data_IF_448462888711
#
_entry.id   IF_448462888711
#
_cell.length_a   1.000
_cell.length_b   1.000
_cell.length_c   1.000
_cell.angle_alpha   90.00
_cell.angle_beta   90.00
_cell.angle_gamma   90.00
#
_symmetry.space_group_name_H-M   'P 1'
#
loop_
_entity.id
_entity.type
_entity.pdbx_description
1 polymer ?
#
# COMPACT_ATOMS: atom_id res chain seq x y z
N UNK A 1 -9.99 -10.49 13.31
CA UNK A 1 -11.28 -10.69 13.86
C UNK A 1 -12.23 -9.78 13.11
N UNK A 2 -12.00 -8.18 13.33
CA UNK A 2 -13.06 -7.04 12.52
C UNK A 2 -13.41 -7.58 11.11
N UNK A 3 -12.29 -7.66 10.23
CA UNK A 3 -12.23 -8.09 8.78
C UNK A 3 -12.91 -9.14 8.33
N UNK A 4 -13.05 -10.36 9.51
CA UNK A 4 -13.59 -11.23 8.87
C UNK A 4 -15.11 -11.40 9.26
N UNK A 5 -15.53 -10.54 10.05
CA UNK A 5 -17.36 -9.61 9.98
C UNK A 5 -17.45 -8.85 8.79
N UNK A 6 -16.72 -8.04 8.19
CA UNK A 6 -16.98 -6.86 7.50
C UNK A 6 -16.90 -7.39 5.48
N UNK A 7 -16.01 -8.46 5.30
CA UNK A 7 -15.43 -8.94 4.32
C UNK A 7 -16.58 -9.89 3.19
N UNK A 8 -17.17 -9.27 2.39
CA UNK A 8 -17.87 -10.22 1.82
C UNK A 8 -18.48 -9.68 0.39
N UNK A 9 -18.80 -10.44 0.15
CA UNK A 9 -19.33 -9.81 -1.73
C UNK A 9 -20.63 -8.78 -1.64
N UNK A 10 -21.16 -7.76 -2.36
CA UNK A 10 -22.16 -7.22 -2.25
C UNK A 10 -22.57 -6.75 -3.85
N UNK A 11 -23.80 -7.74 -3.71
CA UNK A 11 -24.46 -7.55 -5.59
C UNK A 11 -24.52 -5.94 -5.72
N UNK A 12 -24.86 -4.77 -4.67
CA UNK A 12 -24.67 -3.96 -5.54
C UNK A 12 -23.55 -2.83 -5.56
N UNK A 13 -22.29 -3.30 -5.14
CA UNK A 13 -21.02 -2.83 -5.49
C UNK A 13 -20.40 -3.94 -6.54
N UNK A 14 -20.46 -3.47 -7.55
CA UNK A 14 -19.32 -3.67 -8.89
C UNK A 14 -18.14 -3.73 -8.66
N UNK A 15 -17.43 -3.61 -7.59
CA UNK A 15 -16.13 -3.65 -7.31
C UNK A 15 -15.38 -4.63 -6.88
N UNK A 16 -16.55 -5.28 -5.95
CA UNK A 16 -16.50 -6.45 -5.35
C UNK A 16 -17.06 -7.76 -5.86
N UNK A 17 -16.05 -8.96 -6.03
CA UNK A 17 -16.47 -9.97 -6.71
C UNK A 17 -16.60 -11.38 -5.59
N UNK A 18 -17.35 -12.11 -6.13
CA UNK A 18 -17.86 -12.95 -5.38
C UNK A 18 -17.02 -14.20 -5.26
N UNK A 19 -16.00 -13.86 -4.28
CA UNK A 19 -14.74 -14.48 -3.88
C UNK A 19 -14.78 -15.14 -2.67
N UNK A 20 -14.55 -16.49 -2.41
CA UNK A 20 -14.65 -17.29 -0.99
C UNK A 20 -13.54 -17.37 -0.34
N UNK A 21 -13.79 -16.58 0.78
CA UNK A 21 -12.95 -15.82 1.73
C UNK A 21 -12.76 -17.27 2.89
N UNK A 22 -11.53 -17.39 2.64
CA UNK A 22 -10.72 -18.96 3.88
C UNK A 22 -10.84 -17.89 5.23
N UNK A 23 -11.02 -18.31 6.31
CA UNK A 23 -11.31 -18.51 7.78
C UNK A 23 -9.79 -17.45 7.58
N UNK A 24 -9.97 -16.44 7.55
CA UNK A 24 -8.84 -15.22 8.06
C UNK A 24 -8.25 -15.40 9.41
N UNK A 25 -8.86 -15.69 10.39
CA UNK A 25 -8.44 -15.97 11.95
C UNK A 25 -7.68 -17.31 11.88
N UNK A 26 -7.98 -18.50 11.02
CA UNK A 26 -7.11 -19.71 11.49
C UNK A 26 -5.78 -19.22 10.52
N UNK A 27 -6.25 -18.70 9.23
CA UNK A 27 -4.93 -18.57 8.69
C UNK A 27 -4.05 -18.04 9.24
N UNK A 28 -4.12 -16.51 9.95
CA UNK A 28 -3.37 -16.03 10.59
C UNK A 28 -2.60 -16.81 12.00
N UNK A 29 -3.34 -18.05 12.37
CA UNK A 29 -2.59 -18.33 13.10
C UNK A 29 -1.19 -19.58 12.54
N UNK A 30 -1.89 -19.63 11.36
CA UNK A 30 -0.54 -20.84 10.52
C UNK A 30 0.75 -20.61 9.85
N UNK A 31 1.82 -21.20 10.26
CA UNK A 31 3.04 -20.68 9.91
C UNK A 31 3.47 -21.44 8.08
N UNK A 32 4.13 -20.12 8.38
CA UNK A 32 4.63 -20.36 6.37
C UNK A 32 5.38 -22.01 6.28
N UNK A 33 5.47 -22.39 5.59
CA UNK A 33 6.39 -23.88 5.17
C UNK A 33 7.32 -23.45 5.42
N UNK A 34 7.88 -22.60 4.74
CA UNK A 34 9.79 -22.06 5.20
C UNK A 34 9.33 -20.69 5.79
N UNK A 35 10.98 -20.24 5.96
CA UNK A 35 10.93 -19.16 6.56
C UNK A 35 10.77 -17.78 5.34
N UNK A 36 10.42 -17.10 5.18
CA UNK A 36 9.58 -16.06 4.33
C UNK A 36 11.06 -15.51 3.74
N UNK A 37 11.07 -14.90 2.67
CA UNK A 37 12.25 -13.90 1.95
C UNK A 37 11.04 -12.87 1.43
N UNK A 38 12.16 -11.67 1.30
CA UNK A 38 11.23 -10.46 1.26
C UNK A 38 12.08 -9.45 0.47
N UNK A 39 11.49 -8.68 -0.29
CA UNK A 39 12.25 -7.81 -1.05
C UNK A 39 12.07 -6.22 -0.21
N UNK A 40 12.89 -5.58 -0.14
CA UNK A 40 12.41 -4.07 0.67
C UNK A 40 12.65 -3.17 -0.43
N UNK A 41 12.02 -2.59 -1.04
CA UNK A 41 11.81 -1.74 -2.64
C UNK A 41 11.66 -0.39 -2.07
N UNK A 42 13.00 0.69 -2.39
CA UNK A 42 13.31 1.95 -2.15
C UNK A 42 12.78 2.66 -3.61
N UNK A 43 11.53 3.06 -3.41
CA UNK A 43 11.10 4.20 -4.52
C UNK A 43 11.81 5.46 -4.66
N UNK A 44 11.70 6.28 -5.43
CA UNK A 44 11.57 7.23 -6.06
C UNK A 44 11.58 8.68 -4.95
N UNK A 45 10.13 8.02 -3.78
CA UNK A 45 9.62 8.65 -2.90
C UNK A 45 10.42 8.80 -1.70
N UNK A 46 11.51 7.91 -1.67
CA UNK A 46 12.51 7.52 -0.01
C UNK A 46 12.91 8.60 -0.24
N UNK A 47 12.91 9.58 -1.37
CA UNK A 47 13.98 10.79 -0.69
C UNK A 47 12.94 12.32 -0.20
N UNK A 48 11.62 11.68 0.18
CA UNK A 48 10.63 12.19 0.84
C UNK A 48 10.85 11.85 2.21
N UNK A 49 10.96 11.07 2.64
CA UNK A 49 11.10 10.08 4.34
C UNK A 49 11.72 10.94 5.03
N UNK A 50 10.64 11.24 5.97
CA UNK A 50 11.73 11.87 7.66
C UNK A 50 12.39 11.13 8.02
N UNK A 51 13.83 11.67 8.64
CA UNK A 51 14.74 11.42 9.04
C UNK A 51 14.92 10.38 10.21
N UNK A 52 14.18 10.39 10.84
CA UNK A 52 14.10 9.59 11.90
C UNK A 52 12.92 8.20 11.70
N UNK A 53 12.30 8.42 10.05
CA UNK A 53 12.12 7.26 9.93
C UNK A 53 13.18 6.35 9.02
N UNK A 54 13.64 7.41 8.20
CA UNK A 54 14.95 6.40 7.59
C UNK A 54 15.37 5.73 8.27
N UNK A 55 16.43 6.11 9.41
CA UNK A 55 17.21 5.76 10.56
C UNK A 55 16.25 4.63 11.22
N UNK A 56 15.23 4.55 10.92
CA UNK A 56 14.41 3.52 11.63
C UNK A 56 14.32 2.40 10.69
N UNK A 57 13.99 2.47 9.68
CA UNK A 57 14.21 1.73 8.24
C UNK A 57 15.56 0.78 8.14
N UNK A 58 16.64 1.63 8.30
CA UNK A 58 17.53 1.30 8.03
C UNK A 58 18.55 0.13 9.04
N UNK A 59 17.80 0.73 10.35
CA UNK A 59 18.41 -0.52 11.42
C UNK A 59 17.23 -1.46 11.49
N UNK A 60 15.98 -2.05 11.09
CA UNK A 60 15.05 -2.86 10.40
C UNK A 60 16.17 -3.47 9.65
N UNK A 61 16.40 -2.86 8.39
CA UNK A 61 16.66 -3.61 7.38
C UNK A 61 17.86 -4.48 7.58
N UNK A 62 19.01 -3.39 8.29
CA UNK A 62 20.78 -4.22 8.91
C UNK A 62 20.12 -5.34 9.79
N UNK A 63 19.02 -5.15 10.47
CA UNK A 63 18.88 -6.44 11.81
C UNK A 63 18.59 -7.32 10.73
N UNK A 64 17.59 -7.37 9.17
CA UNK A 64 16.67 -8.75 8.81
C UNK A 64 17.31 -8.43 7.83
N UNK A 65 18.60 -8.42 7.24
CA UNK A 65 19.62 -8.66 6.32
C UNK A 65 19.14 -10.14 5.34
N UNK A 66 19.33 -11.23 6.23
CA UNK A 66 19.08 -12.70 6.28
C UNK A 66 17.71 -13.11 5.25
N UNK A 67 16.88 -12.13 5.90
CA UNK A 67 15.24 -12.23 5.02
C UNK A 67 14.76 -11.19 4.54
N UNK A 68 15.48 -10.09 3.87
CA UNK A 68 15.12 -8.52 3.65
C UNK A 68 16.50 -8.45 2.77
N UNK A 69 16.05 -8.38 1.23
CA UNK A 69 16.79 -7.78 0.37
C UNK A 69 16.34 -6.68 0.01
N UNK A 70 17.12 -5.60 -0.42
CA UNK A 70 17.27 -3.99 -0.20
C UNK A 70 17.71 -3.80 -2.01
N UNK A 71 16.37 -3.52 -3.10
CA UNK A 71 16.50 -2.92 -4.29
C UNK A 71 15.78 -1.71 -4.46
N UNK A 72 16.57 -1.38 -5.40
CA UNK A 72 15.63 0.15 -6.08
C UNK A 72 14.69 0.31 -6.61
N UNK A 73 13.98 0.93 -6.94
CA UNK A 73 12.56 0.57 -7.70
C UNK A 73 13.23 0.40 -9.05
N UNK A 74 12.48 -0.36 -9.81
CA UNK A 74 12.58 0.17 -11.44
C UNK A 74 11.85 1.22 -12.17
N UNK A 75 12.70 1.91 -13.16
CA UNK A 75 12.48 2.92 -13.50
C UNK A 75 10.35 2.83 -13.83
N UNK A 76 9.81 2.27 -14.25
CA UNK A 76 8.70 1.78 -14.70
C UNK A 76 7.72 2.43 -13.31
N UNK A 77 8.09 2.31 -12.56
CA UNK A 77 7.32 2.41 -10.92
C UNK A 77 6.97 4.08 -11.05
N UNK A 78 8.05 4.98 -11.65
CA UNK A 78 7.70 6.37 -11.82
C UNK A 78 6.32 6.89 -12.97
N UNK A 79 5.96 6.05 -13.76
CA UNK A 79 5.24 6.19 -14.74
C UNK A 79 3.96 5.46 -13.95
N UNK A 80 3.75 4.63 -13.07
CA UNK A 80 2.91 4.36 -12.22
C UNK A 80 2.09 5.32 -11.49
N UNK A 81 2.53 6.27 -10.60
CA UNK A 81 2.23 7.31 -10.09
C UNK A 81 1.65 8.22 -10.98
N UNK A 82 2.03 8.36 -12.11
CA UNK A 82 1.12 9.53 -13.35
C UNK A 82 -0.29 8.93 -13.49
N UNK A 83 -0.17 7.40 -14.54
CA UNK A 83 -1.60 6.75 -14.84
C UNK A 83 -2.38 6.45 -12.96
N UNK A 84 -2.14 6.17 -12.30
CA UNK A 84 -2.56 6.20 -10.81
C UNK A 84 -3.36 7.30 -10.65
N UNK A 85 -2.60 8.88 -10.62
CA UNK A 85 -3.51 10.27 -10.83
C UNK A 85 -4.48 10.16 -11.69
N UNK A 86 -4.09 9.74 -12.87
CA UNK A 86 -5.36 9.92 -13.83
C UNK A 86 -6.56 8.75 -13.38
N UNK A 87 -6.32 7.94 -13.41
CA UNK A 87 -7.31 7.36 -12.93
C UNK A 87 -8.32 7.91 -11.31
N UNK A 88 -7.09 8.10 -10.44
CA UNK A 88 -8.46 8.74 -9.23
C UNK A 88 -8.73 9.71 -9.29
N UNK A 89 -8.00 10.68 -10.37
CA UNK A 89 -8.84 11.99 -10.02
C UNK A 89 -9.66 11.82 -11.05
N UNK A 90 -9.99 11.43 -12.04
CA UNK A 90 -11.46 10.89 -13.05
C UNK A 90 -12.41 10.66 -12.36
N UNK A 91 -12.02 9.30 -11.46
CA UNK A 91 -13.36 8.19 -10.65
C UNK A 91 -13.97 9.38 -9.01
N UNK A 92 -12.21 10.37 -8.95
CA UNK A 92 -12.87 11.38 -7.70
C UNK A 92 -13.84 12.30 -8.71
N UNK A 93 -13.67 12.70 -9.94
CA UNK A 93 -14.56 13.95 -10.55
C UNK A 93 -15.65 13.21 -10.86
N UNK A 94 -16.00 11.84 -11.41
CA UNK A 94 -17.22 11.09 -11.11
C UNK A 94 -18.16 11.02 -10.52
N UNK A 95 -17.38 10.86 -8.63
CA UNK A 95 -17.95 9.87 -7.87
C UNK A 95 -18.43 11.88 -6.96
N UNK A 96 -17.73 12.54 -7.17
CA UNK A 96 -17.97 13.47 -6.12
C UNK A 96 -19.02 14.62 -7.31
N UNK A 97 -19.68 14.42 -8.35
CA UNK A 97 -19.73 14.91 -9.63
C UNK A 97 -21.19 16.01 -8.64
N UNK A 98 -21.79 15.29 -8.36
CA UNK A 98 -23.33 15.66 -7.72
C UNK A 98 -22.84 16.70 -6.31
N UNK A 99 -21.96 16.25 -5.47
CA UNK A 99 -21.64 17.42 -4.81
C UNK A 99 -21.00 18.58 -4.97
N UNK A 100 -20.37 18.31 -6.11
CA UNK A 100 -18.92 19.37 -6.57
C UNK A 100 -20.59 20.78 -7.60
N UNK A 101 -21.33 19.98 -7.62
CA UNK A 101 -22.56 20.82 -8.37
C UNK A 101 -23.17 21.43 -7.57
N UNK A 102 -23.66 20.47 -6.75
CA UNK A 102 -24.65 21.16 -5.62
C UNK A 102 -24.43 22.14 -4.54
N UNK A 103 -22.87 21.94 -3.98
CA UNK A 103 -22.43 22.05 -2.90
C UNK A 103 -20.89 22.06 -2.44
N UNK A 104 -20.33 22.75 -4.27
CA UNK A 104 -18.50 23.51 -4.28
C UNK A 104 -18.12 23.91 -2.78
N UNK A 105 -19.09 24.71 -2.31
CA UNK A 105 -18.33 25.29 -1.42
C UNK A 105 -18.42 25.11 0.12
N UNK A 106 -18.81 23.82 0.12
CA UNK A 106 -18.89 22.99 1.37
C UNK A 106 -17.81 21.94 0.92
N UNK A 107 -16.79 21.62 -0.31
CA UNK A 107 -16.04 20.76 -0.18
C UNK A 107 -14.39 21.36 0.05
N UNK A 108 -13.11 20.46 0.67
CA UNK A 108 -12.39 21.27 0.79
C UNK A 108 -11.29 21.59 -0.80
N UNK A 109 -10.40 21.98 -0.25
CA UNK A 109 -9.58 22.61 -1.55
C UNK A 109 -9.20 21.98 -2.46
N UNK A 110 -8.04 21.04 -1.17
CA UNK A 110 -7.43 19.71 -2.10
C UNK A 110 -8.56 18.91 -2.85
N UNK A 111 -10.14 18.58 -2.53
CA UNK A 111 -10.62 18.08 -3.18
C UNK A 111 -11.10 18.41 -4.87
N UNK A 112 -11.53 20.16 -4.51
CA UNK A 112 -12.38 20.39 -5.76
C UNK A 112 -10.89 20.73 -6.53
N UNK A 113 -9.81 20.95 -6.19
CA UNK A 113 -8.76 20.50 -7.10
C UNK A 113 -8.42 19.88 -7.87
N UNK A 114 -8.74 18.90 -7.07
CA UNK A 114 -8.80 17.04 -7.91
C UNK A 114 -9.54 16.64 -8.45
N UNK A 115 -11.17 17.25 -8.52
CA UNK A 115 -12.23 17.12 -9.36
C UNK A 115 -11.40 17.52 -10.83
N UNK A 116 -11.09 19.32 -10.49
CA UNK A 116 -10.88 20.14 -11.38
C UNK A 116 -10.10 19.54 -12.26
N UNK A 117 -8.88 18.96 -12.54
CA UNK A 117 -8.05 17.81 -12.78
C UNK A 117 -8.69 16.75 -13.67
N UNK A 118 -9.29 15.90 -12.79
CA UNK A 118 -9.99 14.64 -12.97
C UNK A 118 -11.33 15.33 -14.10
N UNK A 119 -11.47 16.41 -14.21
CA UNK A 119 -12.68 16.61 -15.87
C UNK A 119 -11.99 17.19 -16.65
N UNK A 120 -10.39 16.80 -16.71
CA UNK A 120 -9.52 17.52 -17.71
C UNK A 120 -8.75 16.70 -18.75
N UNK A 121 -9.16 15.27 -18.20
CA UNK A 121 -8.28 14.21 -18.81
C UNK A 121 -9.32 13.36 -19.51
N UNK A 122 -8.54 13.36 -20.58
CA UNK A 122 -9.33 12.58 -22.32
C UNK A 122 -9.91 11.21 -21.29
N UNK A 123 -10.71 10.96 -22.13
CA UNK A 123 -11.37 9.48 -21.87
C UNK A 123 -10.24 8.26 -22.36
N UNK A 124 -9.26 8.91 -23.49
CA UNK A 124 -8.22 8.41 -24.32
C UNK A 124 -7.35 7.95 -22.68
N UNK A 125 -6.92 9.50 -22.01
CA UNK A 125 -6.02 8.82 -21.10
C UNK A 125 -6.63 8.25 -20.20
N UNK A 126 -7.69 8.04 -19.68
CA UNK A 126 -8.11 7.49 -19.09
C UNK A 126 -8.42 5.75 -19.01
N UNK A 127 -8.63 5.36 -20.15
CA UNK A 127 -8.28 4.09 -20.94
C UNK A 127 -7.02 3.75 -20.82
N UNK A 128 -5.85 4.21 -21.83
CA UNK A 128 -4.67 4.11 -21.16
C UNK A 128 -4.09 3.88 -20.23
N UNK A 129 -4.54 4.16 -18.79
CA UNK A 129 -4.33 4.47 -17.56
C UNK A 129 -4.74 2.80 -16.74
N UNK A 130 -6.11 2.77 -17.51
CA UNK A 130 -6.38 1.36 -16.93
C UNK A 130 -5.95 0.13 -17.78
N UNK A 131 -5.46 0.38 -19.21
CA UNK A 131 -5.24 -0.96 -19.54
C UNK A 131 -3.55 -1.15 -19.21
N UNK A 132 -2.66 -0.46 -19.20
CA UNK A 132 -1.59 -0.12 -18.53
C UNK A 132 -1.46 -0.98 -16.71
N UNK A 133 -2.44 -0.62 -16.03
CA UNK A 133 -2.37 -1.32 -15.01
C UNK A 133 -2.23 -2.92 -14.72
N UNK A 134 -2.48 -3.99 -16.12
CA UNK A 134 -2.36 -5.54 -15.71
C UNK A 134 -0.22 -4.99 -16.53
N UNK A 135 -0.17 -4.62 -17.53
CA UNK A 135 0.53 -4.80 -18.27
C UNK A 135 1.97 -4.81 -16.55
N UNK A 136 1.66 -3.25 -16.19
CA UNK A 136 2.62 -3.06 -14.85
C UNK A 136 2.53 -3.88 -13.71
N UNK A 137 1.75 -4.52 -13.91
CA UNK A 137 1.31 -5.87 -12.82
C UNK A 137 2.39 -7.32 -13.25
N UNK A 138 2.23 -7.80 -14.56
CA UNK A 138 2.97 -8.66 -14.86
C UNK A 138 4.15 -8.24 -15.21
N UNK A 139 5.16 -6.75 -15.21
CA UNK A 139 6.43 -6.33 -15.14
C UNK A 139 6.98 -7.16 -13.46
N UNK A 140 5.83 -6.35 -12.35
CA UNK A 140 5.96 -6.15 -10.99
C UNK A 140 6.47 -8.10 -10.52
N UNK A 141 5.55 -9.13 -11.39
CA UNK A 141 5.78 -10.41 -11.25
C UNK A 141 6.73 -10.57 -11.76
N UNK A 142 7.43 -10.71 -12.57
CA UNK A 142 8.39 -11.47 -13.83
C UNK A 142 9.67 -10.62 -12.61
N UNK A 143 9.78 -9.36 -12.10
CA UNK A 143 10.91 -9.00 -11.00
C UNK A 143 10.50 -9.28 -10.47
N UNK A 144 9.37 -9.83 -9.24
CA UNK A 144 9.66 -9.96 -7.85
C UNK A 144 8.94 -11.18 -7.66
N UNK A 145 9.10 -11.92 -8.47
CA UNK A 145 8.35 -13.93 -8.07
C UNK A 145 8.67 -14.13 -7.40
N UNK A 146 10.48 -14.23 -7.20
CA UNK A 146 11.27 -15.21 -6.20
C UNK A 146 11.07 -14.44 -4.53
N UNK A 147 10.39 -13.85 -4.18
CA UNK A 147 9.99 -12.99 -2.55
C UNK A 147 8.66 -13.55 -2.51
N UNK A 148 7.90 -13.86 -1.49
CA UNK A 148 7.26 -14.02 -0.85
C UNK A 148 6.46 -12.72 -0.01
N UNK A 149 6.64 -11.51 -0.55
CA UNK A 149 5.93 -10.19 -0.23
C UNK A 149 7.06 -9.52 -0.56
N UNK A 150 6.83 -7.97 -0.74
CA UNK A 150 7.16 -6.88 -0.99
C UNK A 150 7.56 -6.20 0.50
N UNK A 151 8.62 -5.33 1.36
CA UNK A 151 8.46 -4.48 2.36
C UNK A 151 8.40 -3.29 1.75
N UNK A 152 7.81 -2.47 2.20
CA UNK A 152 7.97 -0.61 2.05
C UNK A 152 7.31 0.38 2.89
N UNK A 153 7.66 1.29 2.98
CA UNK A 153 7.11 2.73 3.98
C UNK A 153 5.61 2.43 3.84
N UNK A 154 5.26 2.45 5.15
CA UNK A 154 3.37 2.81 4.94
C UNK A 154 2.87 4.55 4.89
N UNK A 155 4.24 5.25 5.26
CA UNK A 155 3.97 6.85 4.74
C UNK A 155 5.33 7.24 5.03
N UNK A 156 5.44 8.33 4.92
CA UNK A 156 6.47 9.24 4.77
C UNK A 156 7.58 9.00 6.48
N UNK A 157 6.51 9.08 7.47
CA UNK A 157 6.92 9.12 8.63
C UNK A 157 6.38 8.80 9.70
N UNK A 158 6.08 9.49 11.28
CA UNK A 158 4.91 8.91 12.08
C UNK A 158 3.98 10.07 11.61
N UNK A 159 2.72 10.00 12.52
CA UNK A 159 1.85 10.83 12.68
C UNK A 159 1.95 12.07 12.72
N UNK A 160 1.42 13.03 11.72
CA UNK A 160 1.59 14.71 11.87
C UNK A 160 0.76 15.22 13.16
N UNK A 161 1.67 15.81 13.38
CA UNK A 161 1.18 16.99 15.08
C UNK A 161 0.27 18.12 14.76
N UNK A 162 -0.34 17.92 13.67
CA UNK A 162 -1.41 18.50 13.66
C UNK A 162 -2.77 17.92 12.60
N UNK A 163 -3.82 18.40 13.25
CA UNK A 163 -5.05 18.07 12.52
C UNK A 163 -5.47 18.65 10.82
N UNK A 164 -4.46 19.48 10.77
CA UNK A 164 -4.92 19.78 9.04
C UNK A 164 -4.03 19.09 8.26
N UNK A 165 -3.58 18.08 8.23
CA UNK A 165 -2.85 17.15 7.25
C UNK A 165 -2.89 15.80 7.94
N UNK A 166 -3.20 14.88 7.33
CA UNK A 166 -3.29 13.09 7.48
C UNK A 166 -1.81 12.68 6.98
N UNK A 167 -0.81 13.24 6.66
CA UNK A 167 0.45 12.71 6.03
C UNK A 167 0.69 12.73 4.63
N UNK A 168 1.38 11.53 4.03
CA UNK A 168 1.25 11.14 2.68
C UNK A 168 0.54 9.92 2.01
N UNK A 169 0.20 9.54 1.16
CA UNK A 169 -0.15 8.71 0.73
C UNK A 169 0.75 7.78 -0.06
N UNK A 170 1.77 8.65 -0.16
CA UNK A 170 2.87 8.27 -1.67
C UNK A 170 3.50 6.79 -1.58
N UNK A 171 3.27 6.27 -0.73
CA UNK A 171 4.21 4.95 -0.37
C UNK A 171 2.67 3.52 -0.87
N UNK A 172 1.39 4.32 -0.77
CA UNK A 172 0.38 3.10 -0.94
C UNK A 172 0.35 3.11 -2.68
N UNK A 173 0.79 4.15 -3.14
CA UNK A 173 -0.01 4.65 -4.33
C UNK A 173 0.20 3.62 -5.88
N UNK A 174 1.45 2.89 -5.94
CA UNK A 174 1.85 1.78 -6.53
C UNK A 174 1.41 0.49 -6.41
N UNK A 175 0.68 0.60 -5.27
CA UNK A 175 0.50 -0.82 -4.94
C UNK A 175 -1.28 -0.88 -4.94
N UNK A 176 -1.99 0.11 -4.94
CA UNK A 176 -3.35 0.89 -5.14
C UNK A 176 -3.77 0.50 -6.45
N UNK A 177 -2.90 1.14 -7.18
CA UNK A 177 -2.87 1.26 -9.03
C UNK A 177 -2.85 -0.38 -9.40
N UNK A 178 -1.59 -1.07 -8.42
CA UNK A 178 -1.80 -2.49 -9.67
C UNK A 178 -2.89 -3.00 -8.68
N UNK A 179 -3.38 -3.37 -7.76
CA UNK A 179 -4.51 -3.80 -7.12
C UNK A 179 -4.36 -5.27 -6.09
N UNK A 180 -2.84 -4.74 -5.59
CA UNK A 180 -2.23 -5.87 -4.55
C UNK A 180 -2.68 -5.47 -3.34
N UNK A 181 -2.77 -6.48 -2.75
CA UNK A 181 -3.09 -6.56 -1.17
C UNK A 181 -2.18 -6.11 -0.46
N UNK A 182 -2.27 -5.22 0.80
CA UNK A 182 -1.63 -4.69 2.21
C UNK A 182 -1.84 -4.75 3.19
N UNK A 183 -0.75 -4.95 4.12
CA UNK A 183 -1.27 -4.76 5.48
C UNK A 183 -0.17 -3.55 5.86
N UNK A 184 -0.63 -2.57 6.65
CA UNK A 184 0.37 -2.33 7.61
C UNK A 184 0.43 -2.45 8.84
N UNK A 185 2.37 -3.02 9.72
CA UNK A 185 2.48 -3.44 10.73
C UNK A 185 3.18 -2.32 11.48
N UNK A 186 2.81 -1.67 12.53
CA UNK A 186 3.00 -0.87 13.46
C UNK A 186 4.46 -1.44 14.17
N UNK A 187 5.33 -2.13 13.07
CA UNK A 187 7.17 -2.95 14.07
C UNK A 187 8.03 -2.07 14.08
N UNK A 188 8.07 -0.44 13.80
CA UNK A 188 8.99 0.06 13.97
C UNK A 188 8.61 1.53 14.81
N UNK A 189 9.54 2.22 15.31
CA UNK A 189 9.19 3.68 16.58
C UNK A 189 10.12 4.39 15.21
N UNK A 190 9.42 5.72 15.08
CA UNK A 190 10.52 7.15 14.41
C UNK A 190 10.65 8.33 15.74
N UNK A 191 10.20 8.92 15.38
CA UNK A 191 10.18 10.11 16.13
C UNK A 191 9.63 10.49 17.29
N UNK A 192 10.00 10.47 18.61
CA UNK A 192 9.13 10.65 19.53
C UNK A 192 8.61 9.26 20.22
N UNK A 193 9.40 8.27 19.65
CA UNK A 193 8.85 6.78 19.64
C UNK A 193 7.35 6.81 19.43
N UNK A 194 6.78 7.55 18.67
CA UNK A 194 5.72 6.88 17.72
C UNK A 194 5.97 5.77 16.68
N UNK A 195 4.36 5.37 16.90
CA UNK A 195 4.28 4.19 16.09
C UNK A 195 4.65 4.62 14.20
N UNK A 196 5.72 3.81 13.64
CA UNK A 196 6.34 3.77 12.08
C UNK A 196 5.61 2.11 11.91
N UNK A 197 4.77 2.71 10.41
CA UNK A 197 4.23 0.93 10.12
C UNK A 197 5.86 1.14 9.04
N UNK A 198 5.76 -0.14 8.20
CA UNK A 198 5.80 -0.66 7.60
C UNK A 198 4.97 -1.82 6.79
N UNK A 199 4.78 -1.62 5.74
CA UNK A 199 4.00 -1.81 4.47
C UNK A 199 4.31 -3.08 3.95
N UNK A 200 3.72 -4.33 4.53
CA UNK A 200 3.56 -5.88 3.31
C UNK A 200 3.05 -5.66 2.40
N UNK A 201 3.29 -6.14 1.44
CA UNK A 201 2.72 -6.29 0.04
C UNK A 201 2.29 -7.57 -0.32
N UNK A 202 1.49 -8.24 -0.81
CA UNK A 202 1.44 -9.63 -1.22
C UNK A 202 0.71 -9.53 -2.74
N UNK A 203 0.41 -10.52 -3.14
CA UNK A 203 0.27 -10.99 -4.79
C UNK A 203 -1.44 -10.79 -4.72
N UNK A 204 -1.82 -10.63 -6.00
CA UNK A 204 -3.53 -10.30 -6.24
C UNK A 204 -3.97 -11.61 -5.71
N UNK A 205 -5.07 -12.01 -4.65
CA UNK A 205 -6.48 -12.91 -4.48
C UNK A 205 -5.31 -13.60 -3.82
N UNK A 206 -3.48 -13.28 -3.05
CA UNK A 206 -3.68 -14.29 -2.52
C UNK A 206 -3.12 -13.78 -0.97
N UNK A 207 -4.41 -13.45 -0.15
CA UNK A 207 -4.57 -13.14 1.00
C UNK A 207 -4.31 -13.83 1.95
N UNK A 208 -4.40 -15.31 1.72
CA UNK A 208 -3.77 -15.89 2.93
C UNK A 208 -2.42 -16.03 2.83
N UNK A 209 -1.48 -16.28 2.20
CA UNK A 209 -0.08 -15.62 1.92
C UNK A 209 0.62 -14.81 2.60
N UNK A 210 -0.17 -13.44 2.66
CA UNK A 210 -0.11 -12.24 2.89
C UNK A 210 0.06 -12.36 4.62
N UNK A 211 -1.31 -12.75 5.03
CA UNK A 211 -2.03 -13.00 6.11
C UNK A 211 -0.45 -13.71 7.38
N UNK A 212 -0.05 -15.28 6.54
CA UNK A 212 0.72 -15.76 7.14
C UNK A 212 1.89 -15.76 7.10
N UNK A 213 2.55 -14.25 6.30
CA UNK A 213 3.62 -14.11 5.68
C UNK A 213 3.90 -12.67 7.15
N UNK A 214 3.14 -12.00 6.96
CA UNK A 214 2.67 -10.87 8.29
C UNK A 214 2.86 -11.23 9.29
N UNK A 215 1.98 -12.32 9.90
CA UNK A 215 2.17 -13.08 11.40
C UNK A 215 3.88 -13.65 11.93
N UNK A 216 4.21 -14.38 10.97
CA UNK A 216 5.46 -14.92 10.62
C UNK A 216 6.41 -13.45 10.97
N UNK A 217 6.43 -12.50 10.20
CA UNK A 217 6.99 -10.99 10.32
C UNK A 217 6.70 -10.43 11.63
N UNK A 218 5.88 -10.08 12.47
CA UNK A 218 5.28 -9.70 13.70
C UNK A 218 6.20 -10.41 14.41
N UNK A 219 6.14 -11.91 14.52
CA UNK A 219 6.29 -12.55 15.60
C UNK A 219 7.88 -12.81 15.43
N UNK A 220 8.50 -12.75 14.47
CA UNK A 220 10.00 -12.76 14.42
C UNK A 220 10.68 -11.40 15.34
N UNK A 221 9.56 -10.00 14.92
CA UNK A 221 10.32 -8.52 15.30
C UNK A 221 10.23 -8.73 16.75
N UNK A 222 9.00 -9.24 17.70
CA UNK A 222 8.42 -9.31 18.61
C UNK A 222 9.26 -10.52 19.84
N UNK A 223 9.44 -11.10 19.07
CA UNK A 223 10.52 -12.45 20.07
C UNK A 223 12.10 -11.96 19.97
N UNK A 224 12.58 -10.92 19.05
CA UNK A 224 13.71 -10.43 19.27
C UNK A 224 13.92 -9.09 19.56
N UNK A 225 12.61 -8.38 20.39
CA UNK A 225 12.72 -7.79 21.52
C UNK A 225 12.96 -8.08 22.61
N UNK A 226 12.35 -9.39 22.97
CA UNK A 226 11.91 -9.79 24.71
C UNK A 226 13.54 -10.38 24.71
N UNK A 227 14.37 -11.09 23.82
CA UNK A 227 15.19 -11.80 24.51
C UNK A 227 16.51 -10.54 24.52
N UNK A 228 16.27 -9.39 24.66
CA UNK A 228 16.72 -8.20 25.09
C UNK A 228 16.58 -7.71 26.60
#
# INVERSE_FOLDING_TARGET
LVTKEIVRHDINDTSTIPYSISNITEICKEKPPFDPNFVFIKTSKWKNMEKGAVKSFETFLKKYKKNVEVVDAPSYFDDIFKYHQVIHETDMAYAFSDYYKKSKNKLGKKLIEAIERGLKYKSSEYVEACENREYFYKLFQETFQDYHAVLTPATTGVAPKTLKQTGSPEFCTIWTYLGMPTLSLPLLEGDDEMPLGIQIVGEKFDDARLMRTSNWLINKVKGDKNDK
#
